data_IF_628556295885
#
_entry.id   IF_628556295885
#
_cell.length_a   1.000
_cell.length_b   1.000
_cell.length_c   1.000
_cell.angle_alpha   90.00
_cell.angle_beta   90.00
_cell.angle_gamma   90.00
#
_symmetry.space_group_name_H-M   'P 1'
#
loop_
_entity.id
_entity.type
_entity.pdbx_description
1 polymer ?
#
# COMPACT_ATOMS: atom_id res chain seq x y z
N UNK A 1 -16.41 -48.65 -45.97
CA UNK A 1 -16.47 -48.50 -44.17
C UNK A 1 -15.61 -46.98 -43.96
N UNK A 2 -15.59 -46.39 -44.17
CA UNK A 2 -15.21 -45.31 -43.73
C UNK A 2 -15.19 -44.33 -42.21
N UNK A 3 -13.98 -44.81 -41.61
CA UNK A 3 -13.89 -44.55 -40.23
C UNK A 3 -13.02 -43.27 -40.05
N UNK A 4 -14.16 -41.85 -39.75
CA UNK A 4 -13.88 -41.09 -39.30
C UNK A 4 -12.94 -40.75 -38.19
N UNK A 5 -11.87 -40.80 -38.16
CA UNK A 5 -11.01 -40.34 -36.74
C UNK A 5 -11.01 -39.20 -36.52
N UNK A 6 -11.81 -38.80 -35.18
CA UNK A 6 -12.20 -36.90 -34.86
C UNK A 6 -11.31 -36.89 -33.68
N UNK A 7 -10.45 -36.28 -33.82
CA UNK A 7 -8.77 -35.67 -32.89
C UNK A 7 -9.75 -34.72 -32.44
N UNK A 8 -10.43 -35.23 -31.09
CA UNK A 8 -10.61 -34.68 -30.13
C UNK A 8 -9.65 -33.10 -29.17
N UNK A 9 -9.43 -32.49 -30.00
CA UNK A 9 -8.66 -31.67 -29.30
C UNK A 9 -8.92 -30.59 -28.12
N UNK A 10 -8.63 -31.87 -26.82
CA UNK A 10 -9.08 -30.90 -25.58
C UNK A 10 -8.25 -29.97 -25.98
N UNK A 11 -9.07 -28.67 -25.89
CA UNK A 11 -8.39 -27.41 -25.32
C UNK A 11 -8.54 -27.26 -23.40
N UNK A 12 -7.75 -27.98 -23.16
CA UNK A 12 -7.12 -27.40 -21.62
C UNK A 12 -6.94 -26.11 -21.97
N UNK A 13 -8.43 -24.93 -21.52
CA UNK A 13 -8.29 -24.00 -21.18
C UNK A 13 -7.50 -23.78 -20.11
N UNK A 14 -6.34 -22.95 -19.90
CA UNK A 14 -5.60 -22.56 -19.22
C UNK A 14 -6.68 -21.22 -18.40
N UNK A 15 -7.01 -21.43 -17.15
CA UNK A 15 -8.01 -20.60 -16.34
C UNK A 15 -6.53 -19.93 -16.41
N UNK A 16 -6.61 -18.84 -16.73
CA UNK A 16 -5.78 -17.47 -16.09
C UNK A 16 -6.20 -17.04 -14.85
N UNK A 17 -5.48 -17.86 -13.67
CA UNK A 17 -5.26 -17.55 -12.73
C UNK A 17 -5.56 -15.89 -12.55
N UNK A 18 -6.98 -15.29 -12.42
CA UNK A 18 -7.07 -14.10 -12.23
C UNK A 18 -6.10 -13.51 -10.86
N UNK A 19 -4.92 -12.72 -11.07
CA UNK A 19 -4.77 -12.58 -9.96
C UNK A 19 -6.03 -11.79 -8.89
N UNK A 20 -6.09 -11.43 -7.69
CA UNK A 20 -7.28 -11.40 -7.56
C UNK A 20 -6.47 -9.87 -6.97
N UNK A 21 -6.74 -8.76 -7.92
CA UNK A 21 -6.73 -7.52 -8.06
C UNK A 21 -7.33 -6.28 -6.66
N UNK A 22 -6.58 -5.96 -5.68
CA UNK A 22 -7.01 -5.12 -4.79
C UNK A 22 -7.85 -4.09 -5.50
N UNK A 23 -8.66 -3.44 -4.99
CA UNK A 23 -9.23 -2.12 -5.12
C UNK A 23 -9.80 -0.82 -3.74
N UNK A 24 -9.38 -0.25 -3.67
CA UNK A 24 -9.49 1.22 -2.71
C UNK A 24 -9.04 2.65 -3.29
N UNK A 25 -9.84 2.71 -2.70
CA UNK A 25 -9.79 4.62 -2.96
C UNK A 25 -9.66 5.40 -1.76
N UNK A 26 -8.55 6.69 -1.59
CA UNK A 26 -8.87 7.70 -0.80
C UNK A 26 -10.10 8.61 -1.23
N UNK A 27 -10.57 8.85 -0.14
CA UNK A 27 -12.31 9.43 -0.18
C UNK A 27 -12.21 10.55 0.82
N UNK A 28 -11.47 10.95 1.39
CA UNK A 28 -10.99 12.14 2.25
C UNK A 28 -9.74 12.41 2.95
N UNK A 29 -9.11 13.26 2.52
CA UNK A 29 -9.52 14.19 1.83
C UNK A 29 -9.77 13.75 0.23
N UNK A 30 -10.42 14.03 -0.65
CA UNK A 30 -11.13 13.50 -1.61
C UNK A 30 -9.81 13.83 -2.67
N UNK A 31 -9.58 11.90 -2.92
CA UNK A 31 -8.28 12.34 -3.70
C UNK A 31 -8.28 12.56 -5.33
N UNK A 32 -7.15 12.88 -6.09
CA UNK A 32 -7.32 13.68 -7.59
C UNK A 32 -8.43 12.76 -8.16
N UNK A 33 -8.49 11.49 -8.41
CA UNK A 33 -9.37 10.21 -8.94
C UNK A 33 -10.37 10.36 -7.88
N UNK A 34 -10.86 10.55 -6.69
CA UNK A 34 -12.17 10.32 -6.26
C UNK A 34 -12.59 11.64 -6.12
N UNK A 35 -12.52 12.84 -6.83
CA UNK A 35 -13.23 13.81 -6.28
C UNK A 35 -14.53 14.03 -6.60
N UNK A 36 -14.61 13.09 -8.08
CA UNK A 36 -15.90 12.93 -8.87
C UNK A 36 -16.92 12.76 -8.03
N UNK A 37 -16.34 11.57 -6.77
CA UNK A 37 -17.91 10.80 -6.36
C UNK A 37 -18.37 12.07 -5.02
N UNK A 38 -17.43 13.58 -5.03
CA UNK A 38 -17.88 14.51 -3.97
C UNK A 38 -18.69 15.73 -4.43
N UNK A 39 -19.25 15.82 -5.64
CA UNK A 39 -19.47 16.97 -6.12
C UNK A 39 -20.82 17.27 -5.35
N UNK A 40 -21.08 17.20 -4.73
CA UNK A 40 -21.63 17.54 -3.40
C UNK A 40 -21.45 18.08 -2.23
N UNK A 41 -20.11 18.16 -2.03
CA UNK A 41 -19.44 18.52 -1.06
C UNK A 41 -19.13 19.92 -1.20
N UNK A 42 -19.58 20.55 -0.33
CA UNK A 42 -19.57 22.50 -0.39
C UNK A 42 -18.21 22.83 -0.76
N UNK A 43 -16.94 22.29 0.14
CA UNK A 43 -15.72 22.66 -0.70
C UNK A 43 -15.30 22.17 -2.08
N UNK A 44 -16.07 20.89 -3.04
CA UNK A 44 -15.85 20.50 -4.04
C UNK A 44 -16.95 21.03 -5.43
N UNK A 45 -17.98 21.26 -4.92
CA UNK A 45 -19.16 21.88 -5.72
C UNK A 45 -18.82 23.07 -6.14
N UNK A 46 -18.03 23.98 -6.12
CA UNK A 46 -17.58 25.13 -6.88
C UNK A 46 -17.13 24.52 -8.42
N UNK A 47 -16.39 23.17 -8.38
CA UNK A 47 -15.71 22.94 -9.20
C UNK A 47 -16.16 21.57 -9.93
N UNK A 48 -17.42 21.23 -9.83
CA UNK A 48 -18.65 20.44 -10.70
C UNK A 48 -18.22 20.61 -11.37
N UNK A 49 -18.14 21.44 -12.57
CA UNK A 49 -18.64 21.53 -13.91
C UNK A 49 -17.18 21.20 -14.64
N UNK A 50 -15.92 21.26 -14.16
CA UNK A 50 -14.85 20.90 -14.62
C UNK A 50 -13.93 19.86 -13.97
N UNK A 51 -14.35 19.11 -13.23
CA UNK A 51 -13.89 18.04 -12.27
C UNK A 51 -14.40 17.11 -13.65
N UNK A 52 -12.81 15.74 -13.85
CA UNK A 52 -12.55 15.13 -14.33
C UNK A 52 -13.14 13.50 -13.73
N UNK A 53 -14.05 13.00 -14.40
CA UNK A 53 -14.49 11.61 -13.48
C UNK A 53 -13.53 10.42 -13.86
N UNK A 54 -12.89 10.21 -12.66
CA UNK A 54 -11.86 8.66 -12.90
C UNK A 54 -12.81 7.28 -12.45
N UNK A 55 -13.87 6.63 -13.70
CA UNK A 55 -14.52 5.46 -12.82
C UNK A 55 -13.79 4.58 -12.13
N UNK A 56 -12.94 4.23 -12.95
CA UNK A 56 -11.52 3.64 -12.05
C UNK A 56 -10.81 4.06 -10.79
N UNK A 57 -11.10 5.24 -10.33
CA UNK A 57 -10.81 5.94 -9.11
C UNK A 57 -10.06 4.67 -8.00
N UNK A 58 -10.64 3.65 -7.95
CA UNK A 58 -10.10 2.65 -7.06
C UNK A 58 -8.99 1.28 -7.71
N UNK A 59 -8.63 1.99 -8.84
CA UNK A 59 -7.50 1.03 -9.37
C UNK A 59 -6.61 1.53 -9.67
N UNK A 60 -6.08 2.31 -8.53
CA UNK A 60 -5.13 3.07 -8.83
C UNK A 60 -3.75 2.17 -7.98
N UNK A 61 -3.55 1.21 -8.84
CA UNK A 61 -2.74 0.46 -8.25
C UNK A 61 -1.29 -0.31 -8.87
N UNK A 62 -0.53 0.78 -9.17
CA UNK A 62 0.81 0.78 -10.33
C UNK A 62 0.25 0.34 -11.34
N UNK A 63 -0.72 -0.36 -11.95
CA UNK A 63 -0.65 -1.09 -13.28
C UNK A 63 -0.68 -2.56 -12.72
N UNK A 64 -1.03 -3.03 -11.47
CA UNK A 64 -1.16 -4.00 -10.70
C UNK A 64 0.11 -4.77 -10.50
N UNK A 65 0.68 -5.69 -9.92
CA UNK A 65 1.48 -6.21 -9.00
C UNK A 65 2.56 -6.77 -10.10
N UNK A 66 2.01 -7.50 -10.74
CA UNK A 66 3.03 -8.02 -12.08
C UNK A 66 3.77 -7.03 -12.96
N UNK A 67 2.90 -5.88 -13.12
CA UNK A 67 3.56 -4.66 -14.06
C UNK A 67 4.37 -4.00 -12.72
N UNK A 68 4.25 -3.96 -11.73
CA UNK A 68 5.37 -2.95 -10.45
C UNK A 68 6.44 -4.06 -10.29
N UNK A 69 6.50 -4.84 -10.30
CA UNK A 69 7.71 -6.60 -10.28
C UNK A 69 8.31 -6.17 -11.56
N UNK A 70 7.53 -6.06 -12.85
CA UNK A 70 8.71 -5.89 -14.28
C UNK A 70 9.22 -4.77 -13.71
N UNK A 71 8.81 -3.28 -13.94
CA UNK A 71 9.12 -2.30 -13.25
C UNK A 71 10.43 -2.06 -12.20
N UNK A 72 10.95 -3.25 -11.30
CA UNK A 72 11.51 -2.76 -10.54
C UNK A 72 11.15 -2.66 -8.98
N UNK A 73 9.44 -3.04 -8.62
CA UNK A 73 8.74 -2.44 -7.42
C UNK A 73 8.40 -1.26 -8.45
N UNK A 74 8.75 0.03 -8.62
CA UNK A 74 8.32 1.31 -8.78
C UNK A 74 7.10 1.23 -9.47
N UNK A 75 6.44 2.27 -8.63
CA UNK A 75 5.16 3.04 -8.97
C UNK A 75 5.08 4.38 -9.48
N UNK A 76 3.95 4.66 -10.03
CA UNK A 76 3.85 6.14 -9.96
C UNK A 76 3.73 6.94 -8.75
N UNK A 77 4.05 8.58 -8.21
CA UNK A 77 3.59 8.85 -7.21
C UNK A 77 2.49 9.04 -6.70
N UNK A 78 1.39 9.03 -7.40
CA UNK A 78 -0.29 8.77 -7.27
C UNK A 78 -0.85 7.59 -8.06
N UNK A 79 -0.21 6.83 -8.09
CA UNK A 79 -1.09 5.29 -7.96
C UNK A 79 -0.73 4.90 -10.13
N UNK A 80 -0.07 5.08 -10.46
CA UNK A 80 0.05 5.00 -12.10
C UNK A 80 0.77 4.18 -12.16
N UNK A 81 0.77 3.47 -13.14
CA UNK A 81 1.97 2.72 -13.96
C UNK A 81 3.13 3.00 -13.88
N UNK A 82 4.17 2.73 -13.04
CA UNK A 82 5.42 3.35 -13.52
C UNK A 82 5.78 3.78 -14.72
N UNK A 83 5.82 2.63 -16.04
CA UNK A 83 5.94 2.85 -17.30
C UNK A 83 4.75 3.35 -18.35
N UNK A 84 3.77 4.24 -17.57
CA UNK A 84 2.90 4.97 -18.27
C UNK A 84 3.51 6.54 -18.85
N UNK A 85 3.38 6.69 -19.84
CA UNK A 85 4.07 8.16 -20.12
C UNK A 85 3.93 9.23 -19.44
N UNK A 86 4.89 10.29 -19.45
CA UNK A 86 4.78 11.64 -18.47
C UNK A 86 4.28 12.38 -19.73
N UNK A 87 3.32 13.42 -18.83
CA UNK A 87 2.40 13.08 -17.23
C UNK A 87 1.54 12.20 -17.20
N UNK A 88 1.52 11.46 -16.16
CA UNK A 88 0.66 10.41 -15.57
C UNK A 88 -0.29 10.76 -15.36
N UNK A 89 -1.44 10.34 -15.58
CA UNK A 89 -2.81 10.82 -15.18
C UNK A 89 -3.50 11.39 -14.22
N UNK A 90 -2.61 10.74 -12.87
CA UNK A 90 -2.82 11.25 -11.50
C UNK A 90 -1.97 12.12 -10.87
N UNK A 91 -0.59 12.41 -11.83
CA UNK A 91 0.62 13.30 -11.60
C UNK A 91 -0.13 15.18 -12.12
N UNK A 92 1.07 16.10 -11.70
CA UNK A 92 0.96 17.57 -11.90
C UNK A 92 0.84 17.48 -13.84
N UNK A 93 0.03 18.22 -14.64
CA UNK A 93 -0.62 17.92 -15.68
C UNK A 93 -0.93 16.99 -16.64
N UNK A 94 -1.29 16.02 -15.89
CA UNK A 94 -2.35 14.80 -15.85
C UNK A 94 -3.73 14.94 -15.84
N UNK A 95 -4.54 14.51 -16.57
CA UNK A 95 -5.84 14.36 -16.57
C UNK A 95 -6.23 14.53 -15.37
N UNK A 96 -6.00 14.19 -14.42
CA UNK A 96 -6.47 14.04 -13.40
C UNK A 96 -6.29 15.20 -11.89
N UNK A 97 -5.26 15.38 -12.09
CA UNK A 97 -4.30 16.33 -11.07
C UNK A 97 -4.74 18.33 -11.72
N UNK A 98 -5.89 18.07 -11.73
CA UNK A 98 -6.38 19.67 -12.42
C UNK A 98 -5.81 20.83 -10.82
N UNK A 99 -5.28 20.52 -10.19
CA UNK A 99 -4.94 21.87 -9.01
C UNK A 99 -6.26 21.95 -7.99
N UNK A 100 -6.60 21.57 -7.96
CA UNK A 100 -7.93 21.96 -6.75
C UNK A 100 -7.44 21.29 -5.52
N UNK A 101 -7.54 22.63 -4.50
CA UNK A 101 -7.45 22.05 -2.96
C UNK A 101 -8.84 21.71 -2.32
N UNK A 102 -8.92 20.73 -2.17
CA UNK A 102 -10.12 19.95 -1.64
C UNK A 102 -10.29 20.08 0.17
N UNK A 103 -9.35 20.60 0.44
CA UNK A 103 -9.20 21.08 2.06
C UNK A 103 -8.36 21.87 2.44
N UNK A 104 -8.44 22.76 3.85
CA UNK A 104 -8.00 23.59 4.64
C UNK A 104 -7.42 23.06 5.76
N UNK A 105 -6.17 22.86 6.33
CA UNK A 105 -6.52 22.74 7.49
C UNK A 105 -5.25 23.45 8.31
N UNK A 106 -4.76 23.56 9.53
CA UNK A 106 -4.34 24.20 10.49
C UNK A 106 -3.01 23.19 10.71
N UNK A 107 -1.63 23.30 10.73
CA UNK A 107 -0.06 22.89 11.02
C UNK A 107 -0.66 22.50 12.27
N UNK A 108 -0.05 20.95 12.68
CA UNK A 108 -0.33 20.26 14.00
C UNK A 108 -2.25 19.93 13.88
N UNK A 109 -2.67 20.02 12.98
CA UNK A 109 -3.85 19.41 13.15
C UNK A 109 -3.97 18.26 12.58
N UNK A 110 -4.90 17.24 13.82
CA UNK A 110 -5.52 15.87 13.88
C UNK A 110 -6.35 16.32 12.52
N UNK A 111 -6.42 15.38 11.47
CA UNK A 111 -7.40 15.72 10.69
C UNK A 111 -7.71 14.18 10.22
N UNK A 112 -9.26 14.30 9.69
CA UNK A 112 -9.38 13.25 9.20
C UNK A 112 -9.25 12.58 7.93
N UNK A 113 -8.81 10.83 7.61
CA UNK A 113 -8.91 10.71 6.17
C UNK A 113 -9.98 9.24 6.17
N UNK A 114 -10.09 8.70 5.06
CA UNK A 114 -11.05 8.29 5.33
C UNK A 114 -10.78 7.28 3.24
N UNK A 115 -10.49 6.12 4.09
CA UNK A 115 -9.76 5.03 2.61
C UNK A 115 -11.47 3.59 2.22
N UNK A 116 -11.78 4.20 1.31
CA UNK A 116 -12.69 2.99 0.64
C UNK A 116 -12.25 1.62 0.26
N UNK A 117 -12.24 0.46 0.89
CA UNK A 117 -11.89 -0.58 0.23
C UNK A 117 -12.65 -1.30 -0.18
N UNK A 118 -12.74 -1.58 -1.52
CA UNK A 118 -14.01 -3.13 -2.17
C UNK A 118 -13.78 -3.70 -2.50
N UNK A 119 -12.34 -4.26 -1.91
CA UNK A 119 -11.84 -5.49 -2.32
C UNK A 119 -10.48 -5.52 -1.68
N UNK A 120 -10.54 -5.72 0.13
CA UNK A 120 -9.29 -5.64 0.72
C UNK A 120 -8.70 -6.84 0.52
N UNK A 121 -6.74 -6.56 0.77
CA UNK A 121 -6.12 -7.77 0.74
C UNK A 121 -4.75 -7.70 1.51
N UNK A 122 -5.62 -6.87 3.33
CA UNK A 122 -4.83 -7.67 3.92
C UNK A 122 -3.38 -6.14 3.55
N UNK A 123 -3.04 -6.39 5.04
CA UNK A 123 -1.30 -5.36 5.07
C UNK A 123 -1.63 -4.11 5.77
N UNK A 124 -1.52 -2.78 4.94
CA UNK A 124 -1.54 -1.50 5.67
C UNK A 124 -1.59 -0.25 5.46
N UNK A 125 -2.20 0.22 5.28
CA UNK A 125 -2.28 1.62 4.94
C UNK A 125 -0.86 2.98 5.67
N UNK A 126 -0.11 3.85 4.51
CA UNK A 126 0.66 4.48 5.12
C UNK A 126 0.21 6.30 4.75
N UNK A 127 0.41 6.92 5.53
CA UNK A 127 0.27 8.58 4.86
C UNK A 127 1.44 10.02 5.02
N UNK A 128 1.57 10.30 3.49
CA UNK A 128 2.55 11.26 3.78
C UNK A 128 2.12 12.42 3.08
N UNK A 129 2.64 13.93 3.42
CA UNK A 129 2.28 14.96 3.20
C UNK A 129 3.52 15.55 2.54
N UNK A 130 3.21 16.55 1.56
CA UNK A 130 4.83 17.15 0.96
C UNK A 130 4.16 18.58 0.91
N UNK A 131 4.47 19.67 1.44
CA UNK A 131 4.87 21.23 1.33
C UNK A 131 4.79 21.80 -0.21
N UNK A 132 4.34 21.39 -1.51
CA UNK A 132 4.67 21.14 -2.90
C UNK A 132 4.73 22.11 -3.15
N UNK A 133 3.50 23.33 -3.20
CA UNK A 133 3.28 24.45 -3.72
C UNK A 133 3.55 24.62 -5.60
N UNK A 134 3.55 23.85 -6.03
CA UNK A 134 3.76 23.87 -7.27
C UNK A 134 2.84 22.96 -8.12
N UNK A 135 1.68 23.36 -8.60
CA UNK A 135 0.80 22.11 -9.74
C UNK A 135 1.32 21.89 -10.96
N UNK A 136 2.33 22.52 -11.45
CA UNK A 136 2.85 22.10 -13.15
C UNK A 136 3.71 20.89 -12.64
N UNK A 137 3.94 20.96 -11.52
CA UNK A 137 5.45 19.93 -11.40
C UNK A 137 5.17 18.52 -10.75
N UNK A 138 5.32 17.43 -11.13
CA UNK A 138 5.20 16.50 -10.36
C UNK A 138 6.02 16.15 -9.26
N UNK A 139 4.54 15.72 -8.06
CA UNK A 139 5.64 15.57 -6.99
C UNK A 139 6.47 14.34 -6.74
N UNK A 140 7.41 14.39 -5.87
CA UNK A 140 8.16 13.17 -5.53
C UNK A 140 8.15 12.04 -4.52
N UNK A 141 8.65 10.98 -4.70
CA UNK A 141 8.83 10.50 -3.06
C UNK A 141 9.66 10.85 -2.03
N UNK A 142 10.78 11.42 -2.85
CA UNK A 142 11.51 11.69 -1.61
C UNK A 142 11.13 12.90 -1.22
N UNK A 143 10.28 14.03 -1.59
CA UNK A 143 9.35 15.17 -0.36
C UNK A 143 8.58 14.33 0.19
N UNK A 144 7.90 13.38 -0.05
CA UNK A 144 6.78 12.91 0.32
C UNK A 144 7.56 11.72 1.81
N UNK A 145 8.42 11.35 1.79
CA UNK A 145 9.04 10.40 2.51
C UNK A 145 9.86 10.99 3.78
N UNK A 146 10.08 12.43 3.57
CA UNK A 146 10.00 13.66 4.81
C UNK A 146 8.81 13.62 5.62
N UNK A 147 8.00 13.21 5.39
CA UNK A 147 6.81 13.44 6.42
C UNK A 147 5.49 12.36 6.04
N UNK A 148 5.80 11.39 7.13
CA UNK A 148 5.44 10.07 7.11
C UNK A 148 4.34 10.60 8.46
N UNK A 149 3.13 10.78 8.03
CA UNK A 149 1.92 11.08 8.94
C UNK A 149 1.79 9.55 10.13
N UNK A 150 1.42 10.49 11.32
CA UNK A 150 1.39 9.07 12.50
C UNK A 150 -0.34 9.26 12.64
N UNK A 151 -0.71 8.22 13.20
CA UNK A 151 -2.22 7.87 13.63
C UNK A 151 -2.34 8.34 15.20
N UNK A 152 -3.39 8.78 15.45
CA UNK A 152 -3.55 8.80 17.07
C UNK A 152 -3.28 7.92 17.98
N UNK A 153 -2.56 6.92 17.58
CA UNK A 153 -1.99 6.12 18.76
C UNK A 153 -0.46 6.07 18.25
N UNK A 154 0.08 7.52 17.83
CA UNK A 154 1.27 7.86 17.66
C UNK A 154 1.99 6.40 16.53
N UNK A 155 1.48 5.09 15.42
CA UNK A 155 1.81 4.96 14.68
C UNK A 155 2.05 5.17 13.61
N UNK A 156 2.12 4.64 12.60
CA UNK A 156 2.73 5.23 11.48
C UNK A 156 2.21 4.08 10.32
N UNK A 157 1.57 3.36 10.41
CA UNK A 157 0.60 2.57 9.72
C UNK A 157 -0.19 2.02 10.37
N UNK A 158 -1.68 1.62 9.55
CA UNK A 158 -2.94 1.03 10.13
C UNK A 158 -3.12 -0.47 9.50
N UNK A 159 -3.38 -1.11 10.20
CA UNK A 159 -3.20 -2.84 10.08
C UNK A 159 -4.35 -2.91 8.92
N UNK A 160 -4.38 -3.53 8.02
CA UNK A 160 -5.87 -3.99 7.49
C UNK A 160 -6.42 -5.45 7.43
N UNK A 161 -6.77 -6.03 8.45
CA UNK A 161 -7.05 -7.36 9.04
C UNK A 161 -7.95 -7.51 8.15
N UNK A 162 -9.05 -7.16 7.81
CA UNK A 162 -10.34 -7.70 7.59
C UNK A 162 -10.11 -7.94 5.81
N UNK A 163 -11.13 -9.04 5.65
CA UNK A 163 -11.21 -8.93 3.99
C UNK A 163 -12.30 -8.75 3.51
N UNK A 164 -13.50 -7.86 4.53
CA UNK A 164 -14.69 -7.41 4.28
C UNK A 164 -14.61 -5.90 3.58
N UNK A 165 -15.69 -5.87 2.53
CA UNK A 165 -15.57 -4.17 1.95
C UNK A 165 -16.06 -3.50 3.02
N UNK A 166 -15.45 -2.24 3.25
CA UNK A 166 -15.36 -0.97 3.95
C UNK A 166 -14.53 -0.34 3.83
N UNK A 167 -15.79 0.90 4.47
CA UNK A 167 -14.47 2.42 4.32
C UNK A 167 -13.57 2.61 6.04
N UNK A 168 -13.10 2.83 5.83
CA UNK A 168 -12.08 2.86 7.31
C UNK A 168 -11.68 4.65 7.47
N UNK A 169 -12.75 4.94 8.15
CA UNK A 169 -12.51 6.36 9.01
C UNK A 169 -10.87 6.28 9.68
N UNK A 170 -10.25 7.19 9.37
CA UNK A 170 -8.86 7.15 10.61
C UNK A 170 -8.41 9.13 10.84
N UNK A 171 -7.84 9.37 11.33
CA UNK A 171 -7.53 10.37 11.55
C UNK A 171 -5.65 10.34 11.67
N UNK A 172 -4.85 11.31 11.17
CA UNK A 172 -3.34 11.22 10.93
C UNK A 172 -3.09 13.13 11.42
N UNK A 173 -2.25 12.61 11.84
CA UNK A 173 -1.50 14.30 12.73
C UNK A 173 -0.54 14.86 11.71
N UNK A 174 -1.19 16.13 11.50
CA UNK A 174 0.11 16.84 10.50
C UNK A 174 0.71 17.67 11.35
N UNK A 175 2.06 18.12 10.11
CA UNK A 175 3.58 17.84 11.03
C UNK A 175 3.22 19.12 11.67
N UNK A 176 3.88 19.95 12.59
CA UNK A 176 3.67 21.49 13.16
C UNK A 176 4.65 22.36 12.06
N UNK A 177 5.45 21.90 11.39
CA UNK A 177 6.51 22.66 10.68
C UNK A 177 6.11 22.74 8.68
N UNK A 178 4.78 21.97 8.74
CA UNK A 178 4.28 22.11 8.04
C UNK A 178 3.53 22.68 7.35
N UNK A 179 3.38 23.91 6.22
CA UNK A 179 2.77 24.97 5.87
C UNK A 179 2.57 25.30 4.17
N UNK A 180 1.72 25.31 4.01
CA UNK A 180 1.51 25.16 2.20
C UNK A 180 -0.02 25.64 1.73
N UNK A 181 0.14 26.19 0.50
CA UNK A 181 -0.93 26.97 -0.09
C UNK A 181 -1.08 25.35 -1.19
N UNK A 182 -0.86 24.24 -1.57
CA UNK A 182 -0.98 23.41 -2.02
C UNK A 182 0.47 22.71 -1.78
N UNK A 183 -0.21 21.37 -0.41
CA UNK A 183 0.40 20.89 -0.31
C UNK A 183 -0.24 19.22 -1.11
N UNK A 184 0.72 18.34 -1.05
CA UNK A 184 0.22 16.70 -1.59
C UNK A 184 -0.18 16.00 -0.11
N UNK A 185 -0.95 15.70 0.11
CA UNK A 185 -1.65 14.28 0.53
C UNK A 185 -1.32 12.96 0.39
N UNK A 186 -0.41 12.01 0.33
CA UNK A 186 -0.70 10.55 -0.18
C UNK A 186 -1.27 9.74 0.65
N UNK A 187 -1.90 8.73 0.28
CA UNK A 187 -2.54 7.60 1.03
C UNK A 187 -1.68 6.47 -0.02
N UNK A 188 -1.00 5.86 0.88
CA UNK A 188 -0.50 4.70 0.34
C UNK A 188 -1.05 3.17 1.09
N UNK A 189 -1.66 2.21 0.13
CA UNK A 189 -1.78 0.77 0.82
C UNK A 189 -0.77 -0.36 0.16
N UNK A 190 0.09 -0.70 1.21
CA UNK A 190 0.81 -1.83 0.86
C UNK A 190 -0.04 -3.45 1.23
N UNK A 191 -0.47 -3.85 0.26
CA UNK A 191 -1.45 -5.37 0.82
C UNK A 191 -0.45 -6.16 1.55
N UNK A 192 -1.12 -7.37 1.74
CA UNK A 192 -0.38 -8.47 2.43
C UNK A 192 -0.69 -9.67 2.10
N UNK A 193 -1.87 -10.15 0.98
CA UNK A 193 -2.01 -11.41 0.96
C UNK A 193 -0.95 -12.33 -0.58
N UNK A 194 -0.18 -11.46 -0.64
CA UNK A 194 0.80 -12.36 -1.37
C UNK A 194 1.65 -12.61 -0.60
N UNK A 195 2.12 -14.00 -1.55
CA UNK A 195 3.46 -15.00 -0.73
C UNK A 195 4.81 -14.16 -1.67
N UNK A 196 5.53 -13.98 -0.60
CA UNK A 196 6.77 -13.23 -1.37
C UNK A 196 8.06 -13.84 -0.08
N UNK A 197 9.47 -13.66 -0.14
CA UNK A 197 10.63 -13.34 0.24
C UNK A 197 10.97 -12.00 0.12
N UNK A 198 11.50 -11.80 1.21
CA UNK A 198 12.26 -9.96 2.03
C UNK A 198 13.17 -11.00 3.01
N UNK A 199 14.35 -10.25 2.63
CA UNK A 199 15.52 -10.58 4.12
C UNK A 199 15.62 -11.44 4.34
N UNK A 200 15.69 -12.96 3.54
CA UNK A 200 16.33 -14.66 3.61
C UNK A 200 14.64 -15.18 4.24
N UNK A 201 13.62 -14.81 4.84
CA UNK A 201 12.55 -15.09 5.11
C UNK A 201 11.71 -15.20 3.90
N UNK A 202 10.48 -16.41 4.09
CA UNK A 202 9.27 -16.62 2.72
C UNK A 202 8.62 -16.49 3.38
N UNK A 203 6.90 -15.93 3.23
CA UNK A 203 5.63 -15.57 3.62
C UNK A 203 4.69 -14.65 3.08
N UNK A 204 3.56 -14.84 3.89
CA UNK A 204 2.34 -14.17 3.43
C UNK A 204 2.88 -12.40 3.54
N UNK A 205 2.54 -11.28 2.79
CA UNK A 205 2.96 -10.37 2.87
C UNK A 205 4.17 -9.58 3.04
N UNK A 206 5.14 -10.90 2.41
CA UNK A 206 6.77 -10.19 2.24
C UNK A 206 6.90 -9.95 1.19
N UNK A 207 8.42 -9.40 0.91
CA UNK A 207 8.37 -8.84 -0.49
C UNK A 207 7.49 -8.22 -1.47
N UNK A 208 7.53 -8.18 -2.41
CA UNK A 208 6.74 -7.54 -3.57
C UNK A 208 5.34 -8.01 -3.07
N UNK A 209 4.58 -6.55 -2.69
CA UNK A 209 3.07 -6.69 -2.97
C UNK A 209 2.40 -5.73 -3.81
N UNK A 210 0.99 -6.10 -3.64
CA UNK A 210 0.77 -4.83 -4.69
C UNK A 210 0.18 -3.91 -3.85
N UNK A 211 0.16 -2.75 -4.16
CA UNK A 211 0.48 -1.40 -3.50
C UNK A 211 -0.70 -0.22 -4.61
N UNK A 212 -1.35 0.16 -4.01
CA UNK A 212 -1.99 1.11 -4.26
C UNK A 212 -1.81 2.72 -3.48
N UNK A 213 -2.16 3.91 -4.32
CA UNK A 213 -2.33 5.23 -4.08
C UNK A 213 -3.09 6.26 -4.17
N UNK A 214 -3.24 7.04 -3.49
CA UNK A 214 -4.17 8.06 -3.71
C UNK A 214 -3.76 9.37 -3.57
N UNK A 215 -3.30 10.70 -4.23
CA UNK A 215 -2.92 11.83 -4.05
C UNK A 215 -3.80 12.82 -4.04
N UNK A 216 -4.41 13.61 -2.91
CA UNK A 216 -5.01 14.74 -2.84
C UNK A 216 -4.23 16.01 -2.21
N UNK A 217 -5.24 17.05 -3.26
CA UNK A 217 -3.93 18.30 -2.99
C UNK A 217 -5.11 18.93 -1.87
N UNK A 218 -3.92 19.65 -0.97
CA UNK A 218 -4.72 19.88 0.63
C UNK A 218 -4.02 21.48 0.83
N UNK A 219 -4.65 22.28 1.50
CA UNK A 219 -3.96 23.66 2.21
C UNK A 219 -3.84 23.20 3.77
N UNK A 220 -2.21 23.87 4.14
CA UNK A 220 -2.46 24.23 5.40
C UNK A 220 -1.57 24.88 5.81
N UNK A 221 -2.73 25.51 6.73
CA UNK A 221 -2.13 27.84 7.22
C UNK A 221 -1.66 27.24 8.22
N UNK A 222 -0.34 28.37 8.68
CA UNK A 222 0.30 28.18 9.69
C UNK A 222 0.04 29.16 11.08
N UNK A 223 -1.80 29.76 10.76
CA UNK A 223 -1.77 30.26 12.16
C UNK A 223 -2.59 29.52 13.16
N UNK A 224 -2.30 30.05 14.42
CA UNK A 224 -2.89 29.43 15.31
C UNK A 224 -4.55 29.05 15.79
N UNK A 225 -4.33 27.90 15.93
CA UNK A 225 -5.65 27.38 16.28
C UNK A 225 -6.61 27.92 17.17
N UNK A 226 -7.95 28.16 17.28
CA UNK A 226 -8.64 29.22 18.34
C UNK A 226 -8.93 28.15 19.19
N UNK A 227 -8.50 28.65 20.50
CA UNK A 227 -8.37 27.32 21.72
C UNK A 227 -9.82 26.85 21.75
N UNK A 228 -10.19 25.68 21.64
CA UNK A 228 -11.01 24.78 21.87
C UNK A 228 -12.55 25.72 21.40
N UNK A 229 -13.04 25.09 20.26
CA UNK A 229 -14.51 24.60 19.70
C UNK A 229 -14.23 23.69 18.38
N UNK A 230 -14.45 22.65 19.23
CA UNK A 230 -15.08 21.50 17.60
C UNK A 230 -16.31 21.45 17.88
N UNK A 231 -17.16 21.88 16.93
CA UNK A 231 -18.32 21.65 16.46
C UNK A 231 -18.71 20.52 16.49
N UNK A 232 -19.68 20.22 17.64
CA UNK A 232 -20.90 19.01 16.90
C UNK A 232 -21.25 19.23 16.22
N UNK A 233 -21.68 18.70 15.03
CA UNK A 233 -22.76 18.51 13.74
C UNK A 233 -24.24 19.14 13.73
N UNK A 234 -24.06 20.56 13.69
CA UNK A 234 -25.05 21.89 14.29
C UNK A 234 -25.78 21.58 12.72
N UNK A 235 -27.60 21.35 12.86
CA UNK A 235 -28.45 21.52 11.87
C UNK A 235 -28.27 23.01 11.55
N UNK A 236 -28.80 23.54 9.95
CA UNK A 236 -29.06 24.84 10.05
C UNK A 236 -30.73 25.11 10.58
N UNK A 237 -30.59 26.08 10.93
CA UNK A 237 -31.73 26.95 10.96
C UNK A 237 -31.52 28.58 10.93
N UNK A 238 -32.27 28.97 9.94
CA UNK A 238 -32.55 30.04 9.20
C UNK A 238 -33.08 31.29 10.31
N UNK A 239 -32.55 32.43 9.92
CA UNK A 239 -33.10 33.84 10.35
C UNK A 239 -32.17 34.91 9.80
N UNK A 240 -32.66 35.57 8.69
CA UNK A 240 -33.01 36.71 8.29
C UNK A 240 -32.28 38.02 8.71
N UNK A 241 -31.69 38.53 7.82
CA UNK A 241 -31.53 40.57 7.82
C UNK A 241 -30.34 41.62 8.82
N UNK A 242 -29.94 42.08 8.16
CA UNK A 242 -29.95 43.50 7.24
C UNK A 242 -29.01 43.72 6.31
N UNK A 243 -29.46 45.01 5.51
CA UNK A 243 -28.86 45.34 4.28
C UNK A 243 -28.18 46.68 4.61
N UNK A 244 -26.95 46.78 4.34
CA UNK A 244 -26.18 48.15 4.10
C UNK A 244 -25.14 48.11 2.38
N UNK A 245 -25.63 49.11 1.41
CA UNK A 245 -25.50 49.42 0.50
C UNK A 245 -24.03 50.15 1.18
N UNK A 246 -22.57 49.05 -0.14
CA UNK A 246 -21.52 49.91 -0.10
C UNK A 246 -21.34 49.82 -1.85
N UNK A 247 -20.15 50.68 -2.47
CA UNK A 247 -20.19 50.36 -3.98
C UNK A 247 -18.84 49.64 -4.25
N UNK A 248 -19.46 49.08 -5.33
CA UNK A 248 -18.21 48.18 -6.39
C UNK A 248 -17.26 48.86 -7.04
N UNK A 249 -16.00 48.42 -6.59
CA UNK A 249 -14.72 48.18 -7.45
C UNK A 249 -15.04 47.34 -8.27
N UNK A 250 -14.46 47.98 -9.59
CA UNK A 250 -14.40 47.65 -11.08
C UNK A 250 -13.97 45.91 -11.53
N UNK A 251 -14.65 45.36 -11.97
CA UNK A 251 -14.39 43.90 -12.95
C UNK A 251 -13.22 44.40 -13.32
N UNK A 252 -11.67 43.48 -13.52
CA UNK A 252 -10.78 43.04 -14.41
C UNK A 252 -11.36 42.02 -14.93
N UNK A 253 -12.00 41.34 -16.11
CA UNK A 253 -11.72 40.49 -16.05
C UNK A 253 -10.96 40.13 -17.42
N UNK A 254 -9.89 39.28 -16.59
CA UNK A 254 -8.68 38.61 -17.71
C UNK A 254 -9.35 37.63 -18.41
N UNK A 255 -9.50 37.70 -19.65
CA UNK A 255 -10.29 36.59 -20.89
C UNK A 255 -9.01 35.63 -20.46
N UNK A 256 -8.59 34.28 -20.46
CA UNK A 256 -7.44 33.22 -21.11
C UNK A 256 -8.06 33.16 -22.18
N UNK A 257 -6.89 33.07 -22.99
CA UNK A 257 -6.35 32.89 -24.50
C UNK A 257 -6.57 31.38 -24.88
N UNK A 258 -7.68 31.16 -25.58
CA UNK A 258 -7.82 29.80 -26.57
C UNK A 258 -6.90 29.66 -27.14
N UNK A 259 -6.25 28.99 -26.86
CA UNK A 259 -4.92 28.34 -27.98
C UNK A 259 -5.92 27.27 -29.06
N UNK A 260 -5.83 27.16 -30.10
CA UNK A 260 -5.86 26.97 -31.34
C UNK A 260 -5.27 25.38 -31.35
N UNK A 261 -6.65 24.19 -32.06
CA UNK A 261 -6.09 22.91 -32.36
C UNK A 261 -5.07 22.68 -33.53
N UNK A 262 -4.04 21.86 -33.48
CA UNK A 262 -3.37 21.61 -34.73
C UNK A 262 -4.08 20.59 -35.59
N UNK A 263 -3.68 21.38 -36.45
CA UNK A 263 -4.25 20.44 -38.12
C UNK A 263 -3.53 18.95 -37.98
N UNK A 264 -4.25 17.77 -38.18
CA UNK A 264 -4.07 16.34 -38.63
C UNK A 264 -2.86 16.58 -39.99
N UNK A 265 -1.70 16.31 -39.66
CA UNK A 265 -1.01 15.48 -40.99
C UNK A 265 -0.66 14.26 -41.36
N UNK A 266 -0.90 13.85 -42.00
CA UNK A 266 -0.89 12.35 -42.66
C UNK A 266 0.41 12.05 -43.12
N UNK A 267 0.88 11.13 -42.13
CA UNK A 267 2.85 11.10 -42.88
C UNK A 267 2.47 9.06 -42.63
N UNK A 268 3.40 8.78 -43.70
CA UNK A 268 2.84 7.20 -44.46
C UNK A 268 3.71 6.18 -43.79
N UNK A 269 3.36 5.19 -43.79
CA UNK A 269 3.51 3.97 -43.30
C UNK A 269 5.30 3.84 -44.08
N UNK A 270 6.32 3.50 -43.93
CA UNK A 270 7.56 2.45 -44.15
C UNK A 270 7.52 1.36 -43.67
N UNK A 271 7.64 -0.06 -44.32
CA UNK A 271 7.17 -1.24 -44.29
C UNK A 271 8.89 -1.59 -44.02
N UNK A 272 7.81 -3.18 -43.04
CA UNK A 272 8.61 -4.15 -42.88
C UNK A 272 10.32 -4.50 -42.66
N UNK A 273 11.04 -4.56 -42.25
CA UNK A 273 12.45 -5.64 -42.41
C UNK A 273 12.33 -6.37 -41.15
N UNK A 274 12.75 -7.90 -41.46
CA UNK A 274 12.83 -9.05 -40.53
C UNK A 274 13.85 -8.93 -39.71
N UNK A 275 14.08 -9.17 -38.61
CA UNK A 275 15.28 -9.29 -37.90
C UNK A 275 15.66 -10.96 -38.42
N UNK A 276 17.21 -10.52 -38.65
CA UNK A 276 18.24 -11.80 -38.79
C UNK A 276 18.68 -12.58 -37.26
N UNK A 277 18.63 -13.81 -37.61
CA UNK A 277 18.92 -14.06 -35.97
C UNK A 277 20.46 -14.49 -35.39
N UNK A 278 20.30 -13.60 -34.51
CA UNK A 278 22.21 -13.47 -33.91
C UNK A 278 22.36 -14.39 -32.89
N UNK A 279 22.99 -15.99 -33.19
CA UNK A 279 23.23 -16.82 -32.16
C UNK A 279 24.36 -16.05 -31.65
N UNK A 280 23.88 -15.98 -30.02
CA UNK A 280 24.75 -15.31 -28.95
C UNK A 280 25.24 -16.88 -27.90
N UNK A 281 26.70 -17.06 -28.58
CA UNK A 281 27.54 -18.01 -27.66
C UNK A 281 27.59 -17.43 -26.04
N UNK A 282 27.17 -18.54 -25.01
CA UNK A 282 27.02 -18.28 -23.94
C UNK A 282 28.58 -18.52 -23.37
N UNK A 283 28.87 -17.72 -22.99
CA UNK A 283 30.67 -17.90 -21.96
C UNK A 283 30.02 -18.69 -20.75
N UNK A 284 31.05 -20.43 -20.44
CA UNK A 284 31.33 -21.02 -19.53
C UNK A 284 32.30 -20.18 -18.28
N UNK A 285 31.32 -19.75 -17.41
CA UNK A 285 32.22 -19.41 -16.23
C UNK A 285 32.87 -20.17 -15.46
N UNK A 286 34.40 -20.53 -15.54
CA UNK A 286 34.40 -21.52 -14.50
C UNK A 286 34.79 -21.06 -13.07
N UNK A 287 35.13 -22.44 -12.07
CA UNK A 287 34.94 -22.44 -10.97
C UNK A 287 35.95 -21.90 -9.87
N UNK A 288 36.28 -21.42 -9.39
CA UNK A 288 36.90 -20.64 -8.36
C UNK A 288 37.80 -22.06 -7.77
N UNK A 289 38.73 -22.26 -7.08
CA UNK A 289 39.55 -23.03 -6.37
C UNK A 289 39.60 -22.02 -5.24
N UNK A 290 39.98 -22.78 -4.33
CA UNK A 290 39.65 -22.30 -2.71
C UNK A 290 41.77 -22.71 -2.54
N UNK A 291 42.20 -21.38 -1.94
CA UNK A 291 43.58 -20.99 -1.82
C UNK A 291 43.68 -20.87 -0.36
N UNK A 292 44.10 -21.81 0.56
CA UNK A 292 44.31 -21.83 1.87
C UNK A 292 45.38 -20.82 1.93
N UNK A 293 45.63 -19.23 2.40
CA UNK A 293 46.80 -19.12 3.13
C UNK A 293 46.78 -18.75 4.90
N UNK A 294 48.06 -19.51 5.14
CA UNK A 294 47.98 -19.50 7.04
C UNK A 294 48.59 -17.97 7.64
N UNK A 295 47.65 -17.27 8.26
CA UNK A 295 48.29 -16.26 8.93
C UNK A 295 48.34 -16.56 9.98
N UNK A 296 49.17 -16.47 10.96
CA UNK A 296 49.29 -16.34 12.40
C UNK A 296 48.90 -15.29 13.06
N UNK A 297 47.59 -15.47 13.66
CA UNK A 297 47.08 -14.60 14.62
C UNK A 297 48.09 -14.06 15.83
N UNK A 298 48.12 -12.83 15.93
CA UNK A 298 48.80 -11.74 17.04
C UNK A 298 47.71 -11.77 18.15
N UNK A 299 48.22 -12.05 19.37
CA UNK A 299 47.52 -12.11 20.49
C UNK A 299 47.23 -10.77 21.27
N UNK A 300 45.65 -10.19 21.29
CA UNK A 300 45.53 -9.21 21.67
C UNK A 300 44.92 -9.58 22.72
N UNK A 301 44.92 -9.19 23.74
CA UNK A 301 43.82 -9.18 25.25
C UNK A 301 42.92 -7.96 25.68
N UNK A 302 41.53 -8.49 24.57
CA UNK A 302 40.90 -7.50 25.17
C UNK A 302 39.89 -8.20 26.26
N UNK A 303 39.47 -7.44 27.41
CA UNK A 303 38.48 -7.83 28.34
C UNK A 303 37.16 -8.30 27.87
N UNK A 304 36.61 -9.11 28.62
CA UNK A 304 35.41 -9.45 27.90
C UNK A 304 34.12 -8.31 28.42
N UNK A 305 33.72 -7.71 27.54
CA UNK A 305 32.84 -6.25 27.74
C UNK A 305 31.15 -7.68 27.43
N UNK A 306 30.64 -7.60 29.07
CA UNK A 306 29.56 -8.67 28.70
C UNK A 306 28.37 -7.82 28.36
N UNK A 307 28.07 -8.35 26.79
CA UNK A 307 27.38 -8.05 26.41
C UNK A 307 25.95 -8.59 26.73
N UNK A 308 25.28 -8.47 27.13
CA UNK A 308 23.57 -8.94 27.44
C UNK A 308 22.71 -9.48 27.26
N UNK A 309 23.13 -10.64 25.85
CA UNK A 309 21.93 -10.29 24.98
C UNK A 309 20.93 -11.33 25.86
N UNK A 310 19.87 -10.72 25.13
CA UNK A 310 18.57 -11.26 26.44
C UNK A 310 18.18 -12.45 25.80
N UNK A 311 18.72 -13.32 25.91
CA UNK A 311 17.65 -14.62 25.10
C UNK A 311 17.08 -14.78 25.85
N UNK A 312 15.63 -14.70 25.50
CA UNK A 312 13.91 -14.71 26.46
C UNK A 312 14.30 -16.19 25.49
N UNK A 313 14.36 -16.74 26.68
CA UNK A 313 13.86 -18.30 26.51
C UNK A 313 12.23 -18.40 27.11
N UNK A 314 11.95 -18.57 25.93
CA UNK A 314 10.16 -18.34 25.62
C UNK A 314 10.01 -19.88 26.06
N UNK A 315 9.30 -20.10 27.44
CA UNK A 315 8.87 -21.27 28.43
C UNK A 315 7.52 -21.49 27.10
N UNK A 316 7.49 -22.79 26.87
CA UNK A 316 6.11 -23.79 26.09
C UNK A 316 4.98 -23.09 27.20
N UNK A 317 5.31 -22.80 28.40
CA UNK A 317 3.76 -22.43 29.65
C UNK A 317 3.20 -21.01 29.50
N UNK A 318 3.98 -20.36 28.54
CA UNK A 318 3.39 -18.85 28.35
C UNK A 318 2.92 -18.69 27.23
N UNK A 319 2.50 -19.64 26.10
CA UNK A 319 2.00 -19.45 24.90
C UNK A 319 0.64 -18.99 24.62
N UNK A 320 0.28 -17.93 24.34
CA UNK A 320 -1.17 -17.54 24.81
C UNK A 320 -2.10 -18.77 23.83
N UNK A 321 -3.18 -18.75 24.33
CA UNK A 321 -4.29 -19.35 23.50
C UNK A 321 -4.37 -18.85 22.53
N UNK A 322 -3.99 -19.86 21.04
CA UNK A 322 -4.52 -19.67 19.74
C UNK A 322 -5.34 -18.18 19.73
N UNK A 323 -6.98 -19.26 20.32
CA UNK A 323 -8.23 -18.06 20.10
C UNK A 323 -8.01 -16.85 20.62
N UNK A 324 -7.27 -16.44 21.28
CA UNK A 324 -6.53 -14.75 22.07
C UNK A 324 -5.84 -13.99 21.22
N UNK A 325 -5.17 -14.80 19.77
CA UNK A 325 -4.41 -13.73 19.43
C UNK A 325 -5.34 -13.14 18.38
N UNK A 326 -5.28 -11.99 18.51
CA UNK A 326 -6.36 -11.03 17.07
C UNK A 326 -5.20 -10.23 16.71
N UNK A 327 -4.11 -10.07 16.91
CA UNK A 327 -2.78 -9.14 16.34
C UNK A 327 -1.84 -9.83 16.11
N UNK A 328 -0.26 -10.01 15.00
CA UNK A 328 0.81 -10.25 15.60
C UNK A 328 1.45 -9.07 15.85
N UNK A 329 0.88 -7.99 16.47
CA UNK A 329 1.73 -6.94 16.56
C UNK A 329 2.77 -7.40 17.68
N UNK A 330 2.93 -8.34 18.92
CA UNK A 330 3.73 -8.53 20.21
C UNK A 330 3.79 -9.66 20.39
N UNK A 331 3.65 -10.38 18.66
CA UNK A 331 3.98 -12.04 18.87
C UNK A 331 5.19 -12.13 17.75
N UNK A 332 5.50 -13.78 18.22
CA UNK A 332 6.73 -14.26 17.68
C UNK A 332 6.49 -14.29 15.78
N UNK A 333 7.61 -13.33 15.26
CA UNK A 333 7.40 -13.66 13.79
C UNK A 333 8.23 -14.95 13.01
N UNK A 334 7.33 -15.23 12.80
CA UNK A 334 8.60 -16.80 12.13
C UNK A 334 8.37 -17.79 12.20
N UNK A 335 7.60 -17.57 13.33
CA UNK A 335 7.20 -19.14 14.78
C UNK A 335 6.17 -19.77 14.64
N UNK A 336 6.08 -20.64 14.48
CA UNK A 336 4.63 -21.42 14.38
C UNK A 336 4.20 -21.62 15.80
N UNK A 337 2.93 -21.66 16.02
CA UNK A 337 2.74 -21.45 17.55
C UNK A 337 1.66 -22.51 17.59
N UNK A 338 1.21 -23.33 18.75
CA UNK A 338 0.55 -24.84 18.96
C UNK A 338 -1.37 -23.53 18.69
N UNK A 339 -2.25 -24.32 18.46
CA UNK A 339 -3.70 -24.17 19.05
C UNK A 339 -4.40 -24.98 19.64
N UNK A 340 -4.79 -24.14 20.45
CA UNK A 340 -5.07 -25.41 21.94
C UNK A 340 -6.57 -26.03 21.38
N UNK A 341 -6.94 -27.55 21.73
CA UNK A 341 -7.81 -28.16 21.15
C UNK A 341 -7.85 -28.07 19.82
N UNK A 342 -7.06 -28.31 18.92
CA UNK A 342 -6.91 -27.71 17.47
C UNK A 342 -5.47 -28.99 16.88
N UNK A 343 -5.08 -30.23 17.00
CA UNK A 343 -4.33 -30.88 17.21
C UNK A 343 -3.36 -30.71 15.80
N UNK A 344 -4.59 -30.83 14.32
CA UNK A 344 -3.83 -30.84 13.20
C UNK A 344 -3.78 -29.35 12.72
N UNK A 345 -3.57 -28.37 13.96
CA UNK A 345 -3.09 -26.95 13.28
C UNK A 345 -1.71 -26.15 13.88
N UNK A 346 -1.94 -24.53 13.20
CA UNK A 346 -0.89 -23.65 14.52
C UNK A 346 -1.19 -22.04 13.43
N UNK A 347 -0.40 -22.01 14.42
CA UNK A 347 -0.77 -20.14 13.97
C UNK A 347 0.60 -20.03 13.29
N UNK A 348 0.64 -18.90 12.78
CA UNK A 348 1.75 -18.50 12.01
C UNK A 348 1.68 -17.12 11.66
N UNK A 349 2.45 -15.90 12.85
CA UNK A 349 2.37 -14.82 12.10
C UNK A 349 4.03 -14.72 11.39
N UNK A 350 3.35 -13.87 10.08
CA UNK A 350 4.33 -13.74 9.27
C UNK A 350 5.13 -12.13 9.11
N UNK A 351 4.48 -11.30 9.73
CA UNK A 351 4.34 -9.66 9.72
C UNK A 351 3.64 -9.55 11.15
N UNK A 352 4.36 -8.04 11.85
CA UNK A 352 3.86 -7.43 12.90
C UNK A 352 1.97 -6.61 12.41
N UNK A 353 2.14 -6.73 11.41
CA UNK A 353 0.83 -5.66 10.90
C UNK A 353 -0.40 -6.38 10.62
N UNK A 354 -0.17 -8.08 10.39
CA UNK A 354 -1.55 -8.72 10.49
C UNK A 354 -1.62 -9.73 11.14
N UNK A 355 -3.09 -10.49 10.86
CA UNK A 355 -3.43 -11.18 11.74
C UNK A 355 -2.73 -12.78 11.68
N UNK A 356 -2.37 -13.65 12.75
CA UNK A 356 -2.01 -14.30 12.57
C UNK A 356 -3.06 -15.59 11.63
N UNK A 357 -2.16 -16.59 10.94
CA UNK A 357 -2.80 -17.29 9.82
C UNK A 357 -2.98 -19.07 10.62
N UNK A 358 -4.22 -19.21 10.28
CA UNK A 358 -4.24 -20.79 11.01
C UNK A 358 -4.00 -22.01 10.21
N UNK A 359 -2.94 -22.26 10.35
CA UNK A 359 -2.50 -23.34 9.20
C UNK A 359 -2.54 -24.87 9.38
N UNK A 360 -3.22 -25.65 8.46
CA UNK A 360 -3.04 -27.25 8.70
C UNK A 360 -2.04 -27.91 8.65
N UNK A 361 -1.41 -28.69 9.24
CA UNK A 361 -0.88 -29.70 8.89
C UNK A 361 -1.00 -30.75 8.09
N UNK A 362 -0.23 -31.22 7.53
CA UNK A 362 -0.21 -32.28 6.73
C UNK A 362 -1.43 -33.92 6.80
N UNK A 363 -1.88 -34.25 5.96
CA UNK A 363 -2.75 -35.14 6.54
C UNK A 363 -1.72 -36.38 7.20
N UNK A 364 -2.23 -36.54 8.81
CA UNK A 364 -2.23 -37.46 9.17
C UNK A 364 -0.88 -37.09 10.38
N UNK A 365 -0.47 -35.62 10.27
CA UNK A 365 0.33 -35.03 11.14
C UNK A 365 -0.16 -34.50 12.63
N UNK A 366 0.35 -34.10 13.51
CA UNK A 366 0.15 -32.92 14.01
C UNK A 366 1.14 -32.31 14.62
N UNK A 367 0.73 -31.35 15.43
CA UNK A 367 1.19 -29.62 15.50
C UNK A 367 2.42 -30.34 16.92
N UNK A 368 3.99 -30.40 16.87
CA UNK A 368 4.32 -30.76 16.96
C UNK A 368 5.09 -29.55 17.82
N UNK A 369 4.97 -28.75 19.48
CA UNK A 369 5.24 -28.06 19.95
C UNK A 369 6.92 -27.98 20.28
N UNK A 370 7.56 -29.04 20.70
CA UNK A 370 8.72 -28.96 20.91
C UNK A 370 10.00 -28.56 19.71
N UNK A 371 9.34 -29.08 18.49
CA UNK A 371 10.06 -28.68 17.75
C UNK A 371 9.45 -27.43 16.14
N UNK A 372 8.33 -26.86 16.97
CA UNK A 372 7.64 -25.59 16.54
C UNK A 372 7.15 -26.05 14.81
N UNK A 373 6.92 -27.47 14.72
CA UNK A 373 6.62 -28.54 13.41
C UNK A 373 5.25 -29.34 13.07
N UNK A 374 4.83 -29.34 12.14
CA UNK A 374 4.03 -30.34 12.08
C UNK A 374 4.96 -31.89 12.00
N UNK A 375 4.43 -32.99 13.16
CA UNK A 375 4.90 -34.16 12.83
C UNK A 375 4.20 -35.11 13.20
N UNK A 376 4.92 -36.69 12.90
CA UNK A 376 3.54 -37.73 13.37
C UNK A 376 2.96 -37.71 15.00
N UNK A 377 1.94 -38.26 14.65
CA UNK A 377 1.33 -38.17 15.89
C UNK A 377 2.20 -38.99 17.26
N UNK A 378 3.16 -40.22 17.08
CA UNK A 378 3.87 -41.07 17.50
C UNK A 378 5.41 -40.61 17.79
N UNK A 379 5.60 -39.14 17.37
CA UNK A 379 6.62 -38.31 17.72
C UNK A 379 6.63 -37.00 18.89
N UNK A 380 4.71 -37.00 19.03
CA UNK A 380 4.30 -35.92 19.61
C UNK A 380 3.59 -36.52 20.89
N UNK A 381 4.35 -35.78 22.09
CA UNK A 381 3.46 -35.70 23.63
C UNK A 381 1.76 -35.93 23.40
N UNK A 382 0.90 -36.39 24.18
CA UNK A 382 -0.51 -36.06 24.50
C UNK A 382 -0.65 -34.79 25.07
N UNK A 383 -1.59 -34.12 24.68
CA UNK A 383 -2.78 -34.51 24.59
C UNK A 383 -2.97 -34.82 22.78
N UNK A 384 -1.92 -33.82 22.02
CA UNK A 384 -1.88 -34.13 20.58
C UNK A 384 -0.96 -35.15 19.82
N UNK A 385 -0.46 -36.14 20.09
CA UNK A 385 -0.06 -37.33 20.30
C UNK A 385 0.70 -38.94 21.12
N UNK A 386 1.12 -39.82 20.47
CA UNK A 386 1.12 -41.19 21.23
C UNK A 386 2.49 -41.45 21.91
N UNK A 387 3.17 -40.08 21.79
CA UNK A 387 4.75 -40.32 22.21
C UNK A 387 4.64 -40.37 23.71
N UNK A 388 4.36 -41.70 24.15
CA UNK A 388 4.78 -42.05 25.86
C UNK A 388 6.16 -41.67 26.26
N UNK A 389 6.48 -40.48 27.48
CA UNK A 389 7.49 -40.36 27.63
C UNK A 389 8.78 -41.07 28.12
#
# INVERSE_FOLDING_TARGET
>A
MDVWIFCLCIFLGAKQLGLAEGHGRLMEPPSRSSMHRRINDPEIRPYKNIIVANYNDMGLNCGGRSNQIANGGRCGVCGDPYNDPEPRENEAGGKFAQGFVTRNYQRGQLVPVTVELTAPHLGYFEFRICPWNNFEKPITHECLDQHLLSFENHETRYPITSSIAQSYNMNVQLPTDVVCEQCVLQWRYRTGNSWGTENGESGIGLGQQEEFYGCADVAVAGGVPPPGNFPAPSTVSSSSTSTTTTRRPTTTTTVWPTTRRPTTTTTVWPTTRRPTTTTTVWPTTRRPTMTTTTTKARTTTIWPTTTTTTTTTYSPANVPPADKITSCKNQPIMIPLPVNDDCDRFYQCWNSYMKPYKMRCGSGTVYNPDIRRCDHPYNVAPPCGTRQG
#
